data_IF_259596282886
#
_entry.id   IF_259596282886
#
_cell.length_a   1.000
_cell.length_b   1.000
_cell.length_c   1.000
_cell.angle_alpha   90.00
_cell.angle_beta   90.00
_cell.angle_gamma   90.00
#
_symmetry.space_group_name_H-M   'P 1'
#
loop_
_entity.id
_entity.type
_entity.pdbx_description
1 polymer ?
#
# COMPACT_ATOMS: atom_id res chain seq x y z
N UNK A 1 -16.88 7.01 -3.98
CA UNK A 1 -17.86 5.75 -4.06
C UNK A 1 -17.01 4.75 -4.62
N UNK A 2 -16.33 4.00 -3.43
CA UNK A 2 -15.68 2.58 -3.96
C UNK A 2 -16.69 1.37 -3.43
N UNK A 3 -16.99 1.15 -4.75
CA UNK A 3 -18.43 0.12 -5.22
C UNK A 3 -17.66 -1.57 -4.91
N UNK A 4 -17.41 -1.90 -3.87
CA UNK A 4 -17.09 -3.41 -3.43
C UNK A 4 -18.17 -4.41 -3.22
N UNK A 5 -18.17 -5.22 -4.30
CA UNK A 5 -19.50 -6.67 -3.61
C UNK A 5 -19.16 -7.80 -3.14
N UNK A 6 -20.04 -7.31 -2.08
CA UNK A 6 -20.22 -8.86 -1.15
C UNK A 6 -19.14 -8.74 -0.46
N UNK A 7 -19.04 -8.06 1.16
CA UNK A 7 -18.74 -8.34 2.09
C UNK A 7 -18.91 -7.58 3.30
N UNK A 8 -18.82 -8.48 4.57
CA UNK A 8 -19.61 -8.21 5.57
C UNK A 8 -19.52 -6.28 6.05
N UNK A 9 -20.59 -5.34 6.55
CA UNK A 9 -20.77 -4.24 6.84
C UNK A 9 -19.11 -3.19 7.53
N UNK A 10 -18.35 -4.66 8.18
CA UNK A 10 -17.32 -4.03 8.59
C UNK A 10 -15.79 -3.94 7.94
N UNK A 11 -16.15 -4.93 6.89
CA UNK A 11 -14.85 -4.80 5.49
C UNK A 11 -15.35 -4.72 4.53
N UNK A 12 -14.29 -3.60 4.21
CA UNK A 12 -14.59 -3.19 2.69
C UNK A 12 -13.17 -4.20 1.60
N UNK A 13 -13.35 -4.78 0.92
CA UNK A 13 -12.58 -4.81 -0.33
C UNK A 13 -12.17 -4.27 -1.20
N UNK A 14 -10.70 -3.13 -0.83
CA UNK A 14 -10.39 -1.94 -0.85
C UNK A 14 -9.09 -2.38 -2.30
N UNK A 15 -8.51 -3.73 -2.07
CA UNK A 15 -8.01 -4.07 -3.08
C UNK A 15 -8.68 -5.42 -3.66
N UNK A 16 -9.63 -5.25 -4.48
CA UNK A 16 -10.64 -6.15 -5.01
C UNK A 16 -8.98 -6.89 -6.16
N UNK A 17 -9.01 -8.07 -6.51
CA UNK A 17 -8.36 -8.08 -7.90
C UNK A 17 -8.76 -7.57 -8.18
N UNK A 18 -8.08 -6.17 -9.21
CA UNK A 18 -8.79 -5.80 -10.54
C UNK A 18 -9.49 -6.80 -11.28
N UNK A 19 -10.44 -6.88 -12.00
CA UNK A 19 -10.62 -8.02 -12.78
C UNK A 19 -9.42 -8.05 -14.04
N UNK A 20 -8.29 -8.58 -14.03
CA UNK A 20 -6.80 -7.98 -14.70
C UNK A 20 -7.37 -8.73 -15.96
N UNK A 21 -7.37 -7.72 -16.88
CA UNK A 21 -7.86 -8.00 -18.05
C UNK A 21 -6.65 -9.00 -18.92
N UNK A 22 -6.74 -9.97 -19.56
CA UNK A 22 -5.89 -10.78 -20.09
C UNK A 22 -4.86 -9.19 -20.53
N UNK A 23 -5.38 -8.41 -21.21
CA UNK A 23 -4.42 -7.17 -21.55
C UNK A 23 -4.06 -6.52 -21.11
N UNK A 24 -4.25 -6.30 -19.71
CA UNK A 24 -3.77 -5.86 -18.25
C UNK A 24 -2.65 -6.41 -18.00
N UNK A 25 -3.07 -7.55 -18.13
CA UNK A 25 -1.80 -8.85 -17.47
C UNK A 25 -0.49 -8.90 -18.28
N UNK A 26 -0.64 -8.49 -19.64
CA UNK A 26 0.14 -8.70 -20.75
C UNK A 26 1.20 -7.28 -20.31
N UNK A 27 0.58 -6.27 -20.15
CA UNK A 27 0.69 -4.96 -20.21
C UNK A 27 1.52 -4.93 -19.03
N UNK A 28 1.79 -5.89 -17.69
CA UNK A 28 2.48 -5.85 -16.64
C UNK A 28 3.91 -6.62 -16.96
N UNK A 29 3.57 -7.81 -17.99
CA UNK A 29 4.48 -8.26 -18.11
C UNK A 29 5.42 -7.98 -19.07
N UNK A 30 5.05 -7.21 -20.00
CA UNK A 30 6.28 -5.71 -20.99
C UNK A 30 7.10 -4.94 -20.38
N UNK A 31 5.91 -4.38 -19.04
CA UNK A 31 7.07 -3.52 -17.89
C UNK A 31 7.74 -4.26 -16.94
N UNK A 32 7.88 -5.50 -16.85
CA UNK A 32 8.36 -5.92 -15.83
C UNK A 32 9.96 -6.74 -16.81
N UNK A 33 9.82 -7.09 -18.21
CA UNK A 33 10.72 -6.98 -19.23
C UNK A 33 11.38 -5.90 -19.46
N UNK A 34 11.29 -4.55 -19.45
CA UNK A 34 11.53 -3.21 -19.93
C UNK A 34 11.82 -2.95 -18.50
N UNK A 35 12.14 -2.84 -16.82
CA UNK A 35 12.41 -3.07 -15.73
C UNK A 35 14.01 -4.26 -15.91
N UNK A 36 13.60 -5.41 -16.10
CA UNK A 36 14.47 -6.62 -15.98
C UNK A 36 15.77 -5.88 -17.28
N UNK A 37 15.27 -5.63 -18.43
CA UNK A 37 16.47 -5.10 -19.09
C UNK A 37 17.06 -4.08 -18.57
N UNK A 38 16.28 -2.91 -18.51
CA UNK A 38 17.17 -1.94 -17.47
C UNK A 38 18.09 -2.18 -16.35
N UNK A 39 18.21 -3.15 -15.45
CA UNK A 39 18.94 -3.36 -14.27
C UNK A 39 19.79 -4.22 -15.12
N UNK A 40 19.55 -5.34 -16.24
CA UNK A 40 20.66 -5.97 -16.98
C UNK A 40 21.67 -5.27 -17.56
N UNK A 41 21.36 -4.15 -17.77
CA UNK A 41 22.08 -2.79 -19.06
C UNK A 41 23.03 -2.20 -17.72
N UNK A 42 22.61 -1.96 -16.38
CA UNK A 42 22.68 -1.70 -14.98
C UNK A 42 24.14 -2.42 -14.42
N UNK A 43 24.16 -3.81 -15.19
CA UNK A 43 25.50 -4.66 -14.71
C UNK A 43 25.15 -5.84 -13.61
N UNK A 44 24.00 -5.81 -13.54
CA UNK A 44 23.24 -6.75 -12.24
C UNK A 44 22.99 -8.43 -13.30
N UNK A 45 23.33 -9.35 -12.78
CA UNK A 45 23.27 -10.49 -13.04
C UNK A 45 21.68 -11.21 -12.82
N UNK A 46 21.73 -12.51 -13.45
CA UNK A 46 20.71 -13.17 -12.97
C UNK A 46 20.14 -13.67 -12.29
N UNK A 47 21.09 -14.17 -11.69
CA UNK A 47 21.01 -15.26 -10.37
C UNK A 47 20.86 -13.31 -9.11
N UNK A 48 21.29 -12.31 -9.08
CA UNK A 48 20.99 -11.26 -8.62
C UNK A 48 19.54 -10.47 -8.72
N UNK A 49 18.77 -10.97 -10.15
CA UNK A 49 17.08 -10.67 -10.57
C UNK A 49 16.41 -11.63 -10.34
N UNK A 50 16.77 -13.11 -9.62
CA UNK A 50 16.15 -13.52 -9.34
C UNK A 50 14.36 -13.38 -8.64
N UNK A 51 14.57 -12.34 -7.90
CA UNK A 51 13.33 -11.75 -6.98
C UNK A 51 12.56 -11.29 -7.66
N UNK A 52 12.72 -11.15 -9.31
CA UNK A 52 11.78 -9.94 -10.01
C UNK A 52 11.23 -10.83 -10.69
N UNK A 53 9.94 -11.52 -9.99
CA UNK A 53 9.02 -12.09 -10.68
C UNK A 53 7.47 -11.53 -10.69
N UNK A 54 7.04 -11.92 -11.77
CA UNK A 54 5.36 -10.71 -12.11
C UNK A 54 4.31 -10.57 -10.62
N UNK A 55 4.81 -11.96 -9.58
CA UNK A 55 4.39 -11.37 -8.51
C UNK A 55 4.89 -10.45 -7.61
N UNK A 56 6.34 -10.43 -7.39
CA UNK A 56 6.90 -9.17 -6.79
C UNK A 56 6.83 -7.63 -7.11
N UNK A 57 6.78 -7.88 -8.75
CA UNK A 57 6.45 -6.64 -9.13
C UNK A 57 4.79 -5.68 -9.53
N UNK A 58 3.90 -7.19 -9.51
CA UNK A 58 2.42 -6.63 -8.70
C UNK A 58 2.55 -6.47 -7.55
N UNK A 59 3.37 -6.99 -6.64
CA UNK A 59 3.40 -6.42 -4.93
C UNK A 59 3.39 -5.33 -5.36
N UNK A 60 4.71 -4.86 -6.00
CA UNK A 60 5.17 -3.56 -5.73
C UNK A 60 4.61 -2.29 -6.36
N UNK A 61 3.88 -2.72 -7.66
CA UNK A 61 2.45 -1.75 -8.16
C UNK A 61 1.09 -2.26 -6.75
N UNK A 62 0.60 -2.76 -5.94
CA UNK A 62 0.31 -2.95 -5.19
C UNK A 62 0.14 -2.12 -4.25
N UNK A 63 1.51 -2.30 -3.29
CA UNK A 63 1.72 -1.16 -2.66
C UNK A 63 2.13 0.30 -2.95
N UNK A 64 2.05 0.75 -4.30
CA UNK A 64 2.25 2.00 -4.65
C UNK A 64 0.79 2.57 -4.94
N UNK A 65 -0.18 1.47 -5.42
CA UNK A 65 -1.79 1.96 -5.31
C UNK A 65 -2.36 2.29 -4.14
N UNK A 66 -1.66 1.02 -3.25
CA UNK A 66 -2.29 1.69 -1.66
C UNK A 66 -1.57 3.10 -0.91
N UNK A 67 -0.67 3.56 -1.62
CA UNK A 67 0.09 4.68 -1.51
C UNK A 67 -0.50 5.55 -2.09
N UNK A 68 -1.87 5.61 -3.06
CA UNK A 68 -2.70 6.30 -3.38
C UNK A 68 -3.68 6.80 -3.23
N UNK A 69 -4.32 5.61 -2.07
CA UNK A 69 -5.16 6.15 -0.93
C UNK A 69 -4.29 7.56 -0.11
N UNK A 70 -4.84 8.39 -0.10
CA UNK A 70 -4.62 9.61 0.75
C UNK A 70 -4.13 9.18 2.47
N UNK A 71 -2.90 9.32 2.74
CA UNK A 71 -2.82 8.43 3.61
C UNK A 71 -2.12 9.85 4.53
N UNK A 72 -3.67 10.17 5.48
CA UNK A 72 -3.34 11.17 6.57
C UNK A 72 -3.30 10.56 7.76
N UNK A 73 -2.19 10.51 8.65
CA UNK A 73 -2.20 10.37 9.97
C UNK A 73 -1.47 8.70 10.28
N UNK A 74 -0.43 8.80 11.22
CA UNK A 74 0.16 8.14 12.12
C UNK A 74 -0.91 8.18 13.90
N UNK A 75 -1.72 8.44 13.53
CA UNK A 75 -1.95 9.30 14.88
C UNK A 75 -3.41 8.83 15.18
N UNK A 76 -4.19 8.22 14.65
CA UNK A 76 -5.74 7.42 14.69
C UNK A 76 -6.39 6.76 13.21
N UNK A 77 -5.82 5.99 13.09
CA UNK A 77 -6.67 5.12 12.18
C UNK A 77 -7.87 4.47 12.39
N UNK A 78 -8.84 5.13 11.70
CA UNK A 78 -10.11 4.55 11.80
C UNK A 78 -10.53 2.83 10.89
N UNK A 79 -9.00 2.53 9.89
CA UNK A 79 -9.32 1.42 9.49
C UNK A 79 -8.14 0.93 9.26
N UNK A 80 -8.00 -0.54 9.41
CA UNK A 80 -6.90 -1.57 9.11
C UNK A 80 -6.72 -2.48 7.98
N UNK A 81 -5.48 -2.55 6.99
CA UNK A 81 -5.54 -3.31 5.77
C UNK A 81 -5.14 -4.74 6.55
N UNK A 82 -6.01 -5.80 5.82
CA UNK A 82 -5.57 -7.17 6.46
C UNK A 82 -4.97 -7.87 4.51
N UNK A 83 -4.07 -8.05 5.00
CA UNK A 83 -3.30 -8.93 3.40
C UNK A 83 -3.98 -10.47 3.64
N UNK A 84 -4.68 -10.92 3.04
CA UNK A 84 -5.10 -11.99 2.53
C UNK A 84 -3.67 -12.63 1.78
N UNK A 85 -3.78 -12.41 0.69
CA UNK A 85 -2.61 -13.15 -0.31
C UNK A 85 -1.91 -11.89 -1.30
N UNK A 86 -0.65 -11.84 -1.28
CA UNK A 86 -0.06 -10.86 -2.22
C UNK A 86 -0.98 -9.40 -2.44
N UNK A 87 -1.68 -9.41 -3.30
CA UNK A 87 -2.39 -8.41 -4.22
C UNK A 87 -3.43 -8.15 -3.56
N UNK A 88 -4.26 -9.15 -2.77
CA UNK A 88 -5.67 -8.96 -1.86
C UNK A 88 -5.73 -8.76 -0.65
N UNK A 89 -6.14 -7.41 -0.21
CA UNK A 89 -6.42 -6.98 0.90
C UNK A 89 -7.85 -6.29 1.04
N UNK A 90 -7.85 -6.82 2.44
CA UNK A 90 -9.42 -6.45 2.89
C UNK A 90 -9.29 -4.88 3.95
N UNK A 91 -9.93 -3.91 4.16
CA UNK A 91 -9.98 -2.96 4.73
C UNK A 91 -11.00 -2.91 5.57
N UNK A 92 -10.69 -3.18 6.72
CA UNK A 92 -11.44 -3.25 8.43
C UNK A 92 -11.42 -2.21 9.39
N UNK A 93 -13.12 -1.80 9.33
CA UNK A 93 -13.47 -0.73 10.11
C UNK A 93 -12.51 -1.24 11.71
N UNK A 94 -11.87 -0.30 12.14
CA UNK A 94 -11.26 -0.24 13.74
C UNK A 94 -12.44 0.50 14.57
N UNK A 95 -13.74 0.97 14.22
CA UNK A 95 -14.82 1.83 14.74
C UNK A 95 -15.93 1.90 13.70
N UNK A 96 -16.93 2.58 14.64
CA UNK A 96 -18.12 3.27 13.31
C UNK A 96 -17.33 4.24 12.84
N UNK A 97 -17.55 4.56 11.57
CA UNK A 97 -16.77 5.77 10.29
C UNK A 97 -18.45 5.74 9.89
N UNK A 98 -18.72 7.49 9.84
CA UNK A 98 -19.29 8.57 9.32
C UNK A 98 -19.80 8.70 7.72
N UNK A 99 -20.74 8.75 7.18
CA UNK A 99 -20.70 9.11 5.90
C UNK A 99 -20.00 9.98 5.51
N UNK A 100 -19.04 10.00 4.51
CA UNK A 100 -18.05 10.92 3.94
C UNK A 100 -16.97 11.65 4.95
N UNK A 101 -16.68 10.45 5.86
CA UNK A 101 -15.59 10.18 6.85
C UNK A 101 -14.79 9.70 6.14
N UNK A 102 -12.95 10.52 6.14
CA UNK A 102 -11.97 9.75 5.39
C UNK A 102 -11.61 8.92 5.81
N UNK A 103 -10.75 7.59 5.41
CA UNK A 103 -10.71 6.08 5.27
C UNK A 103 -9.27 6.43 5.98
N UNK A 104 -8.79 6.32 6.75
CA UNK A 104 -7.46 6.34 7.60
C UNK A 104 -6.48 4.91 7.74
N UNK A 105 -5.87 4.29 7.34
CA UNK A 105 -4.95 3.21 8.05
C UNK A 105 -3.18 3.95 8.52
N UNK A 106 -2.75 2.95 8.97
CA UNK A 106 -1.49 3.27 9.66
C UNK A 106 -0.35 2.51 9.55
N UNK A 107 0.55 3.46 8.51
CA UNK A 107 1.44 3.01 7.76
C UNK A 107 2.54 1.84 8.40
N UNK A 108 3.12 2.73 9.66
CA UNK A 108 3.77 2.20 10.26
C UNK A 108 3.67 1.83 11.70
N UNK A 109 4.65 1.12 12.46
CA UNK A 109 4.39 0.59 13.56
C UNK A 109 3.51 2.18 14.65
N UNK A 110 2.61 1.76 15.16
CA UNK A 110 1.35 2.62 15.55
C UNK A 110 2.42 3.28 17.38
N UNK A 111 3.16 1.83 17.44
CA UNK A 111 4.23 1.82 19.22
C UNK A 111 5.34 2.49 18.94
N UNK A 112 5.50 3.05 18.05
CA UNK A 112 6.92 4.14 17.82
C UNK A 112 6.52 5.15 18.19
N UNK A 113 7.95 5.66 18.97
CA UNK A 113 8.06 7.46 19.19
C UNK A 113 7.93 8.10 18.34
N UNK A 114 7.58 9.12 18.23
CA UNK A 114 7.16 10.64 17.11
C UNK A 114 8.65 10.44 16.63
N UNK A 115 9.54 10.72 16.99
CA UNK A 115 10.97 10.92 16.14
C UNK A 115 11.32 9.61 15.16
N UNK A 116 11.08 8.61 15.37
CA UNK A 116 11.36 7.33 15.21
C UNK A 116 10.43 7.17 13.89
N UNK A 117 9.06 7.83 14.36
CA UNK A 117 7.89 7.83 13.05
C UNK A 117 8.35 8.93 12.16
N UNK A 118 8.55 10.01 12.62
CA UNK A 118 9.23 11.12 11.75
C UNK A 118 10.09 10.81 10.52
N UNK A 119 11.38 10.42 11.25
CA UNK A 119 12.14 9.33 10.50
C UNK A 119 12.09 8.51 9.48
N UNK A 120 10.97 7.48 9.70
CA UNK A 120 10.63 6.55 9.23
C UNK A 120 9.56 6.89 7.78
N UNK A 121 8.86 8.45 8.46
CA UNK A 121 7.68 9.03 7.20
C UNK A 121 8.72 9.91 6.13
N UNK A 122 9.36 10.67 6.54
CA UNK A 122 10.25 11.47 5.94
C UNK A 122 11.33 11.03 5.29
N UNK A 123 11.76 9.74 5.53
CA UNK A 123 12.90 9.22 4.82
C UNK A 123 12.46 7.98 4.18
N UNK A 124 11.22 7.16 4.54
CA UNK A 124 10.53 6.07 3.62
C UNK A 124 9.69 6.75 2.49
N UNK A 125 8.66 7.77 3.11
CA UNK A 125 7.71 7.88 2.56
C UNK A 125 7.69 9.22 1.68
N UNK A 126 8.77 10.27 1.90
CA UNK A 126 8.33 11.91 1.63
C UNK A 126 8.26 13.07 2.29
N UNK A 127 7.70 12.72 3.20
CA UNK A 127 6.53 13.72 3.93
C UNK A 127 6.84 13.81 5.51
N UNK A 128 6.35 14.87 5.97
CA UNK A 128 6.73 15.33 7.36
C UNK A 128 5.16 14.79 7.84
N UNK A 129 4.88 14.42 9.07
CA UNK A 129 3.32 13.87 9.73
C UNK A 129 2.74 14.59 10.52
N UNK A 130 1.64 15.44 10.63
CA UNK A 130 1.68 17.00 11.37
C UNK A 130 0.54 15.89 12.16
N UNK A 131 -0.03 14.77 12.62
CA UNK A 131 -1.07 13.90 13.06
C UNK A 131 -1.11 14.66 14.73
N UNK A 132 -2.13 14.74 15.50
CA UNK A 132 -2.36 14.76 16.87
C UNK A 132 -1.27 14.40 17.48
N UNK A 133 -1.02 13.22 17.83
CA UNK A 133 0.53 12.57 18.18
C UNK A 133 1.38 13.36 17.74
N UNK A 134 1.86 13.22 16.91
CA UNK A 134 3.14 14.14 16.50
C UNK A 134 3.03 15.39 16.86
N UNK A 135 2.01 16.08 16.34
CA UNK A 135 2.11 17.69 17.31
C UNK A 135 1.87 17.89 19.04
N UNK A 136 1.37 16.59 19.49
CA UNK A 136 1.65 16.52 20.83
C UNK A 136 3.00 15.98 21.48
N UNK A 137 3.56 15.82 20.62
CA UNK A 137 5.41 15.19 21.41
C UNK A 137 4.99 13.79 21.82
N UNK A 138 4.00 12.82 21.57
CA UNK A 138 3.19 11.24 21.81
C UNK A 138 3.79 10.66 20.63
#
# INVERSE_FOLDING_TARGET
>A
MVISGMASADSMDVLQPALLSAEMISLMEEELDLLRAALKDAAMTDEQLTFLTIGWYAGVLARIRINAFRIELAGDPNTHIVWVENVDATLKALRDIKAGEELRICYIDASMGRDARQNLLSNGFGFECRCSRCMSND
#
